data_IF_706317083484
#
_entry.id   IF_706317083484
#
_cell.length_a   1.000
_cell.length_b   1.000
_cell.length_c   1.000
_cell.angle_alpha   90.00
_cell.angle_beta   90.00
_cell.angle_gamma   90.00
#
_symmetry.space_group_name_H-M   'P 1'
#
loop_
_entity.id
_entity.type
_entity.pdbx_description
1 polymer ?
#
# COMPACT_ATOMS: atom_id res chain seq x y z
N UNK A 1 17.70 21.00 -37.18
CA UNK A 1 17.11 20.04 -36.89
C UNK A 1 16.92 18.95 -36.14
N UNK A 2 18.19 18.34 -36.03
CA UNK A 2 18.64 17.30 -35.19
C UNK A 2 18.59 17.70 -33.46
N UNK A 3 17.97 18.62 -32.90
CA UNK A 3 18.06 19.60 -31.28
C UNK A 3 17.30 18.87 -30.50
N UNK A 4 15.93 19.09 -31.10
CA UNK A 4 14.61 18.82 -30.97
C UNK A 4 14.56 17.78 -30.57
N UNK A 5 14.64 16.33 -31.42
CA UNK A 5 14.57 14.73 -31.28
C UNK A 5 15.22 14.78 -29.87
N UNK A 6 16.39 14.67 -29.24
CA UNK A 6 17.54 14.40 -28.71
C UNK A 6 17.03 15.15 -27.25
N UNK A 7 16.53 16.63 -27.04
CA UNK A 7 15.57 16.89 -26.01
C UNK A 7 14.51 16.14 -25.33
N UNK A 8 13.59 15.35 -26.88
CA UNK A 8 12.33 14.58 -26.47
C UNK A 8 12.89 13.47 -25.77
N UNK A 9 14.35 12.79 -26.21
CA UNK A 9 14.34 11.37 -25.86
C UNK A 9 15.08 11.75 -23.96
N UNK A 10 15.66 13.02 -24.12
CA UNK A 10 15.62 13.34 -22.21
C UNK A 10 15.17 13.15 -21.70
N UNK A 11 14.07 14.05 -21.86
CA UNK A 11 13.01 14.47 -21.31
C UNK A 11 12.41 13.00 -21.08
N UNK A 12 11.90 11.71 -22.04
CA UNK A 12 11.23 10.55 -21.55
C UNK A 12 12.09 9.67 -20.55
N UNK A 13 13.44 9.33 -20.93
CA UNK A 13 14.72 8.67 -19.74
C UNK A 13 14.56 9.45 -18.42
N UNK A 14 14.21 10.63 -18.20
CA UNK A 14 14.30 11.14 -17.33
C UNK A 14 13.10 10.96 -16.16
N UNK A 15 12.07 10.99 -17.17
CA UNK A 15 10.51 10.77 -15.87
C UNK A 15 10.49 9.00 -16.19
N UNK A 16 10.91 8.49 -16.96
CA UNK A 16 10.90 6.93 -16.35
C UNK A 16 12.10 6.58 -15.46
N UNK A 17 13.15 7.60 -15.42
CA UNK A 17 14.03 7.22 -14.34
C UNK A 17 13.41 7.40 -12.86
N UNK A 18 12.30 8.89 -12.61
CA UNK A 18 11.76 9.55 -11.61
C UNK A 18 10.86 8.61 -11.02
N UNK A 19 9.83 8.12 -12.16
CA UNK A 19 8.88 6.75 -11.59
C UNK A 19 9.54 5.64 -11.52
N UNK A 20 10.69 5.27 -11.59
CA UNK A 20 11.70 4.19 -11.11
C UNK A 20 12.04 4.42 -9.80
N UNK A 21 12.56 5.46 -9.47
CA UNK A 21 13.01 5.86 -8.46
C UNK A 21 12.41 6.50 -7.34
N UNK A 22 11.07 6.62 -7.45
CA UNK A 22 9.76 6.90 -6.25
C UNK A 22 9.32 5.46 -5.46
N UNK A 23 9.54 4.30 -6.46
CA UNK A 23 9.07 2.86 -6.23
C UNK A 23 10.13 2.15 -5.35
N UNK A 24 11.57 2.71 -5.60
CA UNK A 24 12.59 2.03 -4.70
C UNK A 24 12.63 2.63 -3.57
N UNK A 25 12.06 3.92 -2.78
CA UNK A 25 11.65 3.85 -1.53
C UNK A 25 10.61 3.30 -1.04
N UNK A 26 9.92 2.50 -1.73
CA UNK A 26 8.61 1.53 -1.15
C UNK A 26 8.85 -0.10 -1.15
N UNK A 27 10.17 -0.08 -1.07
CA UNK A 27 10.47 -1.92 -1.39
C UNK A 27 11.09 -2.09 0.22
N UNK A 28 10.91 -2.29 1.33
CA UNK A 28 11.19 -3.15 1.85
C UNK A 28 11.44 -4.60 1.55
N UNK A 29 12.94 -4.62 1.43
CA UNK A 29 13.39 -6.47 0.92
C UNK A 29 13.20 -7.64 2.21
N UNK A 30 12.13 -7.29 2.27
CA UNK A 30 11.80 -8.66 3.56
C UNK A 30 11.43 -10.04 3.07
N UNK A 31 12.37 -10.79 2.67
CA UNK A 31 11.71 -12.34 2.54
C UNK A 31 10.80 -12.93 3.13
N UNK A 32 9.58 -12.24 3.17
CA UNK A 32 8.02 -12.59 3.73
C UNK A 32 7.75 -13.85 3.16
N UNK A 33 8.56 -14.33 1.94
CA UNK A 33 7.60 -15.49 1.05
C UNK A 33 6.50 -15.14 0.78
N UNK A 34 5.94 -13.79 0.72
CA UNK A 34 4.75 -12.91 -0.09
C UNK A 34 5.23 -12.61 -1.35
N UNK A 35 4.08 -12.95 -2.21
CA UNK A 35 4.09 -12.42 -3.88
C UNK A 35 3.96 -10.87 -3.54
N UNK A 36 4.61 -10.06 -4.77
CA UNK A 36 4.46 -8.33 -4.69
C UNK A 36 3.09 -8.10 -4.29
N UNK A 37 2.24 -8.85 -4.92
CA UNK A 37 0.58 -8.25 -4.81
C UNK A 37 0.33 -8.51 -3.21
N UNK A 38 0.78 -9.60 -2.70
CA UNK A 38 0.64 -9.98 -0.73
C UNK A 38 1.09 -8.82 -0.38
N UNK A 39 2.35 -8.27 -0.54
CA UNK A 39 3.16 -7.60 -0.07
C UNK A 39 2.12 -6.05 0.08
N UNK A 40 1.40 -5.87 -1.22
CA UNK A 40 0.47 -4.58 -1.19
C UNK A 40 -0.34 -4.30 -1.03
N UNK A 41 -1.06 -5.45 -0.55
CA UNK A 41 -2.13 -5.87 0.23
C UNK A 41 -1.80 -5.59 1.71
N UNK A 42 -0.90 -6.07 2.64
CA UNK A 42 -0.16 -6.39 3.69
C UNK A 42 -0.13 -4.64 4.37
N UNK A 43 0.53 -4.12 3.18
CA UNK A 43 0.66 -2.39 3.50
C UNK A 43 -0.70 -1.88 3.63
N UNK A 44 -2.26 -1.95 2.38
CA UNK A 44 -2.98 -1.48 2.50
C UNK A 44 -4.00 -2.07 4.19
N UNK A 45 -3.72 -3.22 4.63
CA UNK A 45 -4.20 -3.70 5.75
C UNK A 45 -3.43 -3.35 6.91
N UNK A 46 -2.01 -3.06 7.02
CA UNK A 46 -1.13 -2.30 7.99
C UNK A 46 -1.60 -0.90 8.06
N UNK A 47 -1.86 0.04 7.23
CA UNK A 47 -2.41 0.94 6.60
C UNK A 47 -4.00 1.60 7.55
N UNK A 48 -4.35 0.56 7.12
CA UNK A 48 -5.67 0.40 8.02
C UNK A 48 -5.60 0.28 9.38
N UNK A 49 -5.49 -1.01 9.99
CA UNK A 49 -5.20 -1.01 11.10
C UNK A 49 -4.44 -0.28 12.02
N UNK A 50 -3.46 0.86 11.92
CA UNK A 50 -2.73 1.70 12.10
C UNK A 50 -3.53 2.94 12.55
N UNK A 51 -4.77 3.13 11.70
CA UNK A 51 -5.83 3.82 12.27
C UNK A 51 -6.69 3.48 13.70
N UNK A 52 -6.56 2.26 13.18
CA UNK A 52 -7.56 1.44 14.58
C UNK A 52 -6.88 1.76 15.64
N UNK A 53 -5.68 1.70 15.63
CA UNK A 53 -4.48 1.55 16.72
C UNK A 53 -4.46 3.12 17.52
N UNK A 54 -4.55 4.21 16.62
CA UNK A 54 -5.04 5.56 17.21
C UNK A 54 -5.99 5.61 17.77
N UNK A 55 -7.20 5.24 17.32
CA UNK A 55 -8.64 5.10 17.52
C UNK A 55 -8.98 4.09 18.05
N UNK A 56 -8.71 3.45 19.29
CA UNK A 56 -9.40 1.82 19.63
C UNK A 56 -10.44 2.04 19.80
N UNK A 57 -11.03 2.93 20.65
CA UNK A 57 -12.53 3.16 21.23
C UNK A 57 -13.55 3.23 20.65
N UNK A 58 -13.29 4.25 19.67
CA UNK A 58 -13.66 4.65 18.32
C UNK A 58 -14.42 4.00 17.19
N UNK A 59 -15.77 4.28 16.68
CA UNK A 59 -16.54 3.81 16.09
C UNK A 59 -15.97 4.53 14.42
N UNK A 60 -16.28 3.96 13.69
CA UNK A 60 -15.63 4.59 12.17
C UNK A 60 -16.56 6.04 11.94
N UNK A 61 -17.78 6.22 12.62
CA UNK A 61 -18.08 7.61 12.31
C UNK A 61 -17.67 8.49 13.22
N UNK A 62 -17.17 8.46 14.12
CA UNK A 62 -16.24 9.36 15.45
C UNK A 62 -15.15 9.39 14.60
N UNK A 63 -14.22 8.73 13.75
CA UNK A 63 -12.90 9.28 13.54
C UNK A 63 -12.83 10.33 13.00
N UNK A 64 -12.19 11.18 13.03
CA UNK A 64 -11.92 12.94 12.71
C UNK A 64 -12.19 12.66 11.02
N UNK A 65 -12.56 13.54 10.39
CA UNK A 65 -12.77 13.50 9.18
C UNK A 65 -11.90 13.10 8.01
N UNK A 66 -10.47 13.68 8.25
CA UNK A 66 -9.59 13.17 7.53
C UNK A 66 -9.09 11.34 7.79
N UNK A 67 -9.38 11.15 8.64
CA UNK A 67 -8.96 9.70 8.44
C UNK A 67 -10.63 9.23 8.35
N UNK A 68 -11.23 9.09 8.51
CA UNK A 68 -12.36 8.92 8.06
C UNK A 68 -12.07 8.70 6.38
N UNK A 69 -12.08 9.35 5.61
CA UNK A 69 -11.48 9.68 4.50
C UNK A 69 -10.74 8.62 3.73
N UNK A 70 -9.58 8.64 4.72
CA UNK A 70 -8.35 7.56 4.71
C UNK A 70 -8.90 6.35 4.46
N UNK A 71 -9.70 6.33 5.77
CA UNK A 71 -10.31 4.42 5.56
C UNK A 71 -11.28 4.19 4.75
N UNK A 72 -12.33 5.17 4.13
CA UNK A 72 -13.03 4.66 3.23
C UNK A 72 -11.95 4.49 1.58
N UNK A 73 -11.01 5.47 1.55
CA UNK A 73 -10.04 5.08 0.67
C UNK A 73 -9.18 3.44 0.65
N UNK A 74 -8.70 3.03 1.51
CA UNK A 74 -8.05 2.00 2.36
C UNK A 74 -9.05 0.94 1.92
N UNK A 75 -9.92 1.10 2.49
CA UNK A 75 -11.42 -0.07 2.71
C UNK A 75 -11.79 -0.48 0.87
N UNK A 76 -12.03 0.44 0.34
CA UNK A 76 -12.16 0.23 -1.32
C UNK A 76 -10.60 -0.01 -1.83
N UNK A 77 -9.58 0.37 -1.56
CA UNK A 77 -8.51 -0.42 -2.37
C UNK A 77 -8.48 -1.76 -1.88
N UNK A 78 -8.61 -2.05 -0.63
CA UNK A 78 -8.70 -3.41 -0.11
C UNK A 78 -9.71 -4.27 -0.68
N UNK A 79 -10.86 -4.14 -1.21
CA UNK A 79 -12.08 -4.73 -1.95
C UNK A 79 -11.53 -4.81 -3.18
N UNK A 80 -10.98 -3.89 -3.88
CA UNK A 80 -10.57 -3.89 -5.05
C UNK A 80 -9.56 -4.31 -6.34
N UNK A 81 -8.70 -4.59 -5.22
CA UNK A 81 -7.18 -5.00 -5.38
C UNK A 81 -6.44 -6.18 -4.76
N UNK A 82 -7.19 -6.31 -2.95
CA UNK A 82 -7.07 -7.91 -2.59
C UNK A 82 -7.98 -8.35 -2.21
N UNK A 83 -9.28 -8.33 -1.66
CA UNK A 83 -9.99 -9.33 -1.77
C UNK A 83 -11.01 -9.86 -3.20
N UNK A 84 -10.77 -9.14 -4.38
CA UNK A 84 -11.17 -9.28 -5.58
C UNK A 84 -10.12 -10.26 -6.40
N UNK A 85 -9.21 -10.17 -6.19
CA UNK A 85 -7.98 -10.93 -6.66
C UNK A 85 -7.30 -12.46 -6.16
N UNK A 86 -6.83 -12.14 -5.21
CA UNK A 86 -6.35 -13.26 -4.16
C UNK A 86 -7.09 -13.85 -3.34
N UNK A 87 -6.69 -15.53 -3.11
CA UNK A 87 -7.36 -16.31 -2.81
C UNK A 87 -7.85 -16.41 -1.30
N UNK A 88 -8.50 -16.67 -0.61
CA UNK A 88 -9.06 -16.51 0.56
C UNK A 88 -8.21 -16.59 1.43
N UNK A 89 -7.28 -17.66 1.43
CA UNK A 89 -6.21 -17.88 2.28
C UNK A 89 -5.25 -16.97 2.60
N UNK A 90 -5.29 -16.43 1.27
CA UNK A 90 -3.53 -15.74 0.99
C UNK A 90 -4.48 -13.87 1.97
N UNK A 91 -5.92 -13.51 2.00
CA UNK A 91 -6.71 -12.83 2.91
C UNK A 91 -6.41 -12.70 4.20
N UNK A 92 -6.75 -13.87 4.68
CA UNK A 92 -6.52 -14.47 5.98
C UNK A 92 -5.43 -14.40 6.45
N UNK A 93 -4.10 -15.11 5.68
CA UNK A 93 -2.96 -15.00 6.54
C UNK A 93 -2.80 -13.21 6.78
N UNK A 94 -2.85 -12.32 5.60
CA UNK A 94 -2.77 -11.13 5.85
C UNK A 94 -3.08 -10.10 6.60
N UNK A 95 -4.57 -10.84 7.20
CA UNK A 95 -5.44 -10.22 8.13
C UNK A 95 -4.62 -10.44 9.56
N UNK A 96 -4.60 -11.61 9.66
CA UNK A 96 -4.00 -11.92 10.88
C UNK A 96 -2.36 -11.82 11.31
N UNK A 97 -1.46 -11.73 10.06
CA UNK A 97 -0.14 -11.27 10.09
C UNK A 97 -0.10 -9.81 10.46
N UNK A 98 -0.98 -8.31 10.20
CA UNK A 98 -1.26 -7.48 10.77
C UNK A 98 -1.71 -7.00 11.98
N UNK A 99 -2.63 -8.18 12.57
CA UNK A 99 -2.32 -8.17 13.76
C UNK A 99 -1.46 -8.66 14.27
N UNK A 100 -0.87 -9.80 14.27
CA UNK A 100 0.71 -9.69 14.97
C UNK A 100 1.52 -8.81 14.44
N UNK A 101 1.71 -8.57 13.64
CA UNK A 101 2.89 -7.70 13.55
C UNK A 101 2.92 -6.38 14.14
N UNK A 102 1.63 -5.36 14.32
CA UNK A 102 1.20 -4.39 15.45
C UNK A 102 1.40 -4.93 16.45
N UNK A 103 0.78 -6.21 17.16
CA UNK A 103 0.89 -6.60 18.98
C UNK A 103 2.24 -6.79 19.02
N UNK A 104 3.16 -7.64 18.19
CA UNK A 104 4.31 -7.93 18.62
C UNK A 104 5.32 -7.23 18.39
N UNK A 105 5.41 -6.16 17.06
CA UNK A 105 6.07 -4.84 16.95
C UNK A 105 7.85 -5.91 16.28
N UNK A 106 7.30 -6.96 15.12
CA UNK A 106 8.51 -7.33 14.33
C UNK A 106 8.00 -6.69 12.73
#
# INVERSE_FOLDING_TARGET
MASILLMAIGVGVATALLVSVAFQFLIPSDDSGLSPLEKDCQQIANAGYRIHSIYPDFSLDELPHDDFKRMEYLDKMWMEKCVAVLPTESIISIANNVERDVLHGE
#
